data_IF_760337953989
#
_entry.id   IF_760337953989
#
_cell.length_a   1.000
_cell.length_b   1.000
_cell.length_c   1.000
_cell.angle_alpha   90.00
_cell.angle_beta   90.00
_cell.angle_gamma   90.00
#
_symmetry.space_group_name_H-M   'P 1'
#
loop_
_entity.id
_entity.type
_entity.pdbx_description
1 polymer ?
#
# COMPACT_ATOMS: atom_id res chain seq x y z
N UNK A 1 -4.03 0.90 -15.92
CA UNK A 1 -2.98 0.14 -15.24
C UNK A 1 -2.13 0.11 -17.07
N UNK A 2 -0.29 0.49 -16.17
CA UNK A 2 0.39 0.19 -17.38
C UNK A 2 1.23 -1.31 -17.38
N UNK A 3 0.70 -1.99 -18.37
CA UNK A 3 1.36 -3.43 -18.37
C UNK A 3 2.90 -2.82 -18.55
N UNK A 4 3.30 -4.32 -19.24
CA UNK A 4 4.45 -4.58 -19.98
C UNK A 4 4.44 -3.30 -21.08
N UNK A 5 5.93 -2.77 -20.91
CA UNK A 5 6.27 -1.44 -22.23
C UNK A 5 5.21 -0.42 -22.28
N UNK A 6 3.58 -0.25 -20.87
CA UNK A 6 2.94 0.30 -21.52
C UNK A 6 3.08 1.53 -20.26
N UNK A 7 2.13 2.81 -20.28
CA UNK A 7 2.30 3.74 -19.79
C UNK A 7 0.61 3.42 -19.59
N UNK A 8 -0.46 3.71 -18.86
CA UNK A 8 -1.95 4.14 -18.15
C UNK A 8 -2.34 4.70 -17.25
N UNK A 9 -2.53 6.22 -17.53
CA UNK A 9 -2.60 7.34 -16.61
C UNK A 9 -4.68 7.69 -16.71
N UNK A 10 -4.92 7.67 -15.16
CA UNK A 10 -6.36 8.11 -15.35
C UNK A 10 -5.83 9.73 -14.24
N UNK A 11 -6.12 11.03 -14.50
CA UNK A 11 -5.92 12.15 -14.44
C UNK A 11 -7.84 12.21 -14.09
N UNK A 12 -8.32 12.66 -12.97
CA UNK A 12 -9.34 13.39 -12.74
C UNK A 12 -9.03 15.41 -12.40
N UNK A 13 -10.65 15.27 -12.34
CA UNK A 13 -10.02 17.08 -12.07
C UNK A 13 -10.50 17.32 -10.60
N UNK A 14 -11.89 16.47 -10.32
CA UNK A 14 -12.76 16.86 -9.10
C UNK A 14 -13.74 16.30 -9.01
N UNK A 15 -14.73 16.11 -8.13
CA UNK A 15 -16.05 15.52 -8.01
C UNK A 15 -16.01 14.31 -6.89
N UNK A 16 -17.07 13.73 -6.33
CA UNK A 16 -17.10 13.03 -5.64
C UNK A 16 -17.34 11.55 -6.23
N UNK A 17 -16.25 11.03 -6.51
CA UNK A 17 -16.34 10.09 -6.94
C UNK A 17 -16.23 8.58 -6.85
N UNK A 18 -16.34 7.53 -7.72
CA UNK A 18 -16.64 6.14 -7.20
C UNK A 18 -15.89 4.97 -8.12
N UNK A 19 -14.59 5.32 -7.79
CA UNK A 19 -13.38 4.17 -8.40
C UNK A 19 -13.74 2.28 -8.29
N UNK A 20 -14.62 2.00 -9.25
CA UNK A 20 -14.91 1.02 -8.52
C UNK A 20 -13.99 -0.42 -9.94
N UNK A 21 -13.03 -1.28 -9.40
CA UNK A 21 -12.33 -2.45 -10.14
C UNK A 21 -12.52 -3.94 -9.41
N UNK A 22 -13.74 -3.90 -9.33
CA UNK A 22 -13.93 -5.50 -8.67
C UNK A 22 -14.88 -6.24 -9.43
N UNK A 23 -15.82 -7.54 -9.18
CA UNK A 23 -17.06 -8.48 -9.70
C UNK A 23 -17.07 -8.81 -10.54
N UNK A 24 -15.75 -8.75 -11.28
CA UNK A 24 -15.58 -9.68 -12.88
C UNK A 24 -15.06 -10.72 -12.72
N UNK A 25 -13.43 -10.92 -12.71
CA UNK A 25 -12.63 -12.07 -12.58
C UNK A 25 -12.28 -12.38 -11.24
N UNK A 26 -12.77 -13.65 -10.77
CA UNK A 26 -12.42 -14.24 -9.24
C UNK A 26 -11.04 -14.63 -8.76
N UNK A 27 -10.11 -14.03 -8.19
CA UNK A 27 -8.87 -13.90 -7.63
C UNK A 27 -8.37 -15.59 -7.19
N UNK A 28 -7.83 -16.10 -7.89
CA UNK A 28 -7.35 -17.62 -7.38
C UNK A 28 -6.98 -17.39 -5.89
N UNK A 29 -6.27 -16.78 -5.53
CA UNK A 29 -5.94 -16.74 -3.64
C UNK A 29 -7.13 -16.70 -2.95
N UNK A 30 -8.47 -15.88 -3.01
CA UNK A 30 -9.64 -16.05 -2.60
C UNK A 30 -10.82 -15.80 -3.43
N UNK A 31 -11.45 -16.82 -4.11
CA UNK A 31 -11.87 -16.80 -5.17
C UNK A 31 -13.28 -16.89 -4.91
N UNK A 32 -13.74 -16.89 -3.52
CA UNK A 32 -15.38 -16.87 -3.15
C UNK A 32 -15.28 -14.80 -2.96
N UNK A 33 -14.35 -14.48 -2.36
CA UNK A 33 -14.28 -13.29 -1.85
C UNK A 33 -13.25 -12.05 -2.51
N UNK A 34 -12.81 -12.36 -3.66
CA UNK A 34 -11.99 -10.88 -3.82
C UNK A 34 -11.49 -11.51 -5.63
N UNK A 35 -11.28 -10.49 -6.07
CA UNK A 35 -11.28 -10.15 -7.31
C UNK A 35 -10.11 -9.91 -7.74
N UNK A 36 -9.80 -10.05 -9.45
CA UNK A 36 -8.47 -9.12 -9.70
C UNK A 36 -9.07 -7.98 -10.34
N UNK A 37 -8.34 -6.87 -9.80
CA UNK A 37 -8.60 -5.62 -10.36
C UNK A 37 -7.57 -4.94 -11.00
N UNK A 38 -6.54 -4.74 -11.02
CA UNK A 38 -5.31 -4.69 -11.89
C UNK A 38 -5.71 -3.00 -12.39
N UNK A 39 -5.96 -2.02 -11.66
CA UNK A 39 -6.43 -0.81 -11.64
C UNK A 39 -5.92 0.04 -10.74
N UNK A 40 -6.75 0.81 -11.19
CA UNK A 40 -6.58 2.22 -10.13
C UNK A 40 -4.89 2.54 -9.64
N UNK A 41 -4.07 3.14 -10.74
CA UNK A 41 -2.96 3.43 -10.52
C UNK A 41 -1.78 1.97 -11.01
N UNK A 42 -2.12 0.84 -11.22
CA UNK A 42 -1.72 -0.51 -10.87
C UNK A 42 -0.62 -0.22 -11.97
N UNK A 43 1.00 -0.50 -11.88
CA UNK A 43 1.83 -1.17 -12.42
C UNK A 43 2.15 -2.50 -12.88
N UNK A 44 1.98 -3.04 -14.25
CA UNK A 44 2.33 -4.55 -14.33
C UNK A 44 3.23 -5.14 -15.11
N UNK A 45 4.22 -5.78 -15.10
CA UNK A 45 4.84 -7.04 -15.69
C UNK A 45 4.92 -8.40 -15.63
N UNK A 46 5.26 -8.84 -16.29
CA UNK A 46 4.89 -10.48 -16.50
C UNK A 46 6.53 -11.23 -15.71
N UNK A 47 5.88 -11.76 -14.42
CA UNK A 47 6.47 -12.48 -13.84
C UNK A 47 7.12 -13.87 -14.48
N UNK A 48 8.27 -14.78 -14.46
CA UNK A 48 8.43 -15.63 -15.54
C UNK A 48 8.19 -16.58 -14.37
N UNK A 49 7.07 -17.07 -13.60
CA UNK A 49 7.00 -18.22 -12.16
C UNK A 49 6.66 -19.07 -13.08
N UNK A 50 6.25 -19.34 -13.86
CA UNK A 50 5.39 -20.72 -14.77
C UNK A 50 5.41 -20.72 -15.83
N UNK A 51 6.20 -19.42 -16.95
CA UNK A 51 6.82 -19.32 -18.00
C UNK A 51 7.93 -19.18 -17.90
N UNK A 52 8.42 -18.87 -19.01
CA UNK A 52 9.91 -18.88 -19.44
C UNK A 52 10.33 -17.29 -20.02
N UNK A 53 8.83 -17.11 -20.44
CA UNK A 53 9.04 -15.08 -20.75
C UNK A 53 8.39 -14.69 -19.33
N UNK A 54 9.76 -13.62 -19.15
CA UNK A 54 9.71 -12.76 -18.48
C UNK A 54 9.60 -11.13 -19.00
N UNK A 55 8.86 -10.67 -18.24
CA UNK A 55 9.13 -8.93 -19.19
C UNK A 55 8.70 -7.78 -17.96
N UNK A 56 9.77 -6.93 -17.82
CA UNK A 56 9.32 -5.73 -16.94
C UNK A 56 8.29 -4.55 -17.70
N UNK A 57 7.39 -4.66 -15.75
CA UNK A 57 6.37 -3.62 -15.90
C UNK A 57 6.49 -2.32 -16.42
N UNK A 58 5.25 -1.63 -16.72
CA UNK A 58 5.50 -0.43 -17.37
C UNK A 58 5.22 0.47 -16.11
N UNK A 59 4.39 1.70 -15.90
CA UNK A 59 3.90 2.56 -15.07
C UNK A 59 2.45 2.84 -15.47
N UNK A 60 1.49 2.65 -14.19
CA UNK A 60 0.46 2.92 -13.88
C UNK A 60 0.39 3.88 -13.22
N UNK A 61 -0.64 5.01 -13.33
CA UNK A 61 -0.55 6.39 -12.71
C UNK A 61 -2.70 6.28 -12.54
N UNK A 62 -2.98 6.93 -11.71
CA UNK A 62 -4.01 7.39 -10.87
C UNK A 62 -3.82 8.72 -10.31
N UNK A 63 -4.34 10.18 -10.55
CA UNK A 63 -4.21 11.31 -9.92
C UNK A 63 -5.72 11.69 -9.59
N UNK A 64 -6.42 12.09 -8.58
CA UNK A 64 -7.76 13.06 -8.42
C UNK A 64 -6.95 13.94 -8.07
N UNK A 65 -7.83 15.18 -7.97
CA UNK A 65 -7.65 16.62 -7.21
C UNK A 65 -8.44 17.06 -6.59
N UNK A 66 -9.68 16.77 -6.11
CA UNK A 66 -10.81 17.50 -5.45
C UNK A 66 -11.22 16.11 -5.53
N UNK A 67 -12.24 16.50 -3.85
CA UNK A 67 -13.24 15.61 -3.41
C UNK A 67 -13.46 14.11 -2.86
N UNK A 68 -14.72 14.17 -2.16
CA UNK A 68 -14.99 13.11 -1.23
C UNK A 68 -15.43 11.75 -2.39
N UNK A 69 -14.24 11.07 -2.37
CA UNK A 69 -14.15 9.71 -3.40
C UNK A 69 -14.05 8.42 -2.37
N UNK A 70 -14.38 7.14 -3.16
CA UNK A 70 -14.51 6.09 -2.71
C UNK A 70 -13.69 5.03 -3.60
N UNK A 71 -12.54 4.39 -3.64
CA UNK A 71 -11.61 3.58 -4.02
C UNK A 71 -12.24 2.35 -4.12
N UNK A 72 -12.63 1.79 -4.64
CA UNK A 72 -13.04 0.25 -4.00
C UNK A 72 -12.06 -0.82 -4.97
N UNK A 73 -11.00 -1.14 -4.87
CA UNK A 73 -10.24 -2.25 -5.36
C UNK A 73 -10.57 -3.70 -4.46
N UNK A 74 -9.59 -4.96 -5.21
CA UNK A 74 -9.22 -6.41 -4.52
C UNK A 74 -8.18 -6.15 -4.58
N UNK A 75 -7.66 -7.09 -5.31
CA UNK A 75 -5.84 -7.88 -5.69
C UNK A 75 -5.65 -6.76 -6.96
N UNK A 76 -4.66 -6.06 -6.44
CA UNK A 76 -3.32 -5.78 -7.43
C UNK A 76 -4.00 -4.37 -7.88
N UNK A 77 -4.20 -3.17 -7.07
CA UNK A 77 -4.64 -1.95 -7.17
C UNK A 77 -4.16 -0.85 -6.25
N UNK A 78 -4.66 0.65 -6.39
CA UNK A 78 -4.57 1.69 -5.50
C UNK A 78 -2.61 1.98 -5.39
N UNK A 79 -2.07 2.19 -6.53
CA UNK A 79 -0.70 2.39 -6.76
C UNK A 79 -0.38 1.49 -6.48
N UNK A 80 -0.05 0.42 -6.33
CA UNK A 80 0.93 -0.78 -6.17
C UNK A 80 1.71 -1.38 -7.40
N UNK A 81 2.60 -1.82 -7.25
CA UNK A 81 3.23 -1.94 -8.71
C UNK A 81 3.72 -3.87 -8.44
N UNK A 82 3.95 -4.45 -9.24
CA UNK A 82 3.92 -5.66 -9.53
C UNK A 82 4.88 -6.14 -10.79
N UNK A 83 6.09 -6.81 -10.61
CA UNK A 83 7.61 -6.97 -11.41
C UNK A 83 8.02 -5.96 -12.03
N UNK A 84 9.08 -5.39 -11.91
CA UNK A 84 9.82 -4.19 -12.34
C UNK A 84 8.74 -3.39 -12.94
N UNK A 85 8.37 -2.94 -12.37
CA UNK A 85 7.24 -1.93 -12.48
C UNK A 85 6.77 -0.71 -11.55
N UNK A 86 6.55 0.28 -12.00
CA UNK A 86 5.80 1.26 -10.87
C UNK A 86 4.17 2.23 -10.91
N UNK A 87 3.77 1.70 -9.80
CA UNK A 87 2.59 1.79 -9.62
C UNK A 87 2.21 3.16 -8.82
N UNK A 88 1.02 4.28 -8.88
CA UNK A 88 1.15 5.43 -8.46
C UNK A 88 -0.22 5.77 -8.43
N UNK A 89 -0.53 6.07 -7.46
CA UNK A 89 -1.94 6.47 -7.01
C UNK A 89 -1.69 8.24 -6.33
N UNK A 90 -2.71 9.41 -6.35
CA UNK A 90 -2.11 10.09 -5.51
C UNK A 90 -3.26 10.81 -5.45
N UNK A 91 -4.07 10.70 -4.53
CA UNK A 91 -4.99 12.18 -4.50
C UNK A 91 -4.90 12.96 -3.54
N UNK A 92 -5.87 14.56 -3.33
CA UNK A 92 -5.13 15.53 -3.35
C UNK A 92 -6.08 16.22 -2.24
N UNK A 93 -7.25 16.10 -2.45
CA UNK A 93 -8.26 17.12 -1.12
C UNK A 93 -9.41 15.93 -1.48
N UNK A 94 -9.76 15.86 0.12
CA UNK A 94 -11.19 14.52 0.02
C UNK A 94 -11.09 14.31 1.56
N UNK A 95 -12.02 13.13 1.96
CA UNK A 95 -12.58 12.34 3.37
C UNK A 95 -12.52 11.04 2.77
N UNK A 96 -11.43 10.44 1.94
CA UNK A 96 -11.76 9.61 0.92
C UNK A 96 -11.61 8.22 2.31
N UNK A 97 -11.91 7.29 0.71
CA UNK A 97 -12.09 5.74 1.57
C UNK A 97 -11.89 4.91 0.56
N UNK A 98 -10.50 3.93 1.12
CA UNK A 98 -9.65 3.06 0.44
C UNK A 98 -10.04 2.03 0.46
N UNK A 99 -10.34 0.94 0.04
CA UNK A 99 -11.17 -0.52 0.45
C UNK A 99 -10.24 -1.40 -0.69
N UNK A 100 -9.37 -2.26 -0.61
CA UNK A 100 -8.81 -3.16 -1.20
C UNK A 100 -8.57 -4.54 -0.56
N UNK A 101 -8.44 -5.66 -0.98
CA UNK A 101 -8.25 -6.89 -0.90
C UNK A 101 -6.26 -6.94 -0.07
N UNK A 102 -5.62 -7.63 -1.30
CA UNK A 102 -4.29 -7.91 -0.67
C UNK A 102 -3.52 -6.92 -2.20
N UNK A 103 -2.23 -6.56 -1.79
CA UNK A 103 -1.29 -6.18 -3.19
C UNK A 103 -1.67 -5.12 -3.44
N UNK A 104 -2.41 -3.69 -2.19
CA UNK A 104 -2.79 -3.24 -3.05
C UNK A 104 -2.00 -1.75 -2.52
N UNK A 105 -2.74 -0.38 -2.36
CA UNK A 105 -2.28 0.88 -1.13
C UNK A 105 -1.01 0.84 -1.60
N UNK A 106 -0.33 1.24 -2.62
CA UNK A 106 0.80 1.36 -2.41
C UNK A 106 1.92 0.38 -2.59
N UNK A 107 1.64 -1.06 -2.19
CA UNK A 107 2.40 -1.99 -2.25
C UNK A 107 3.61 -2.01 -3.59
N UNK A 108 4.58 -2.51 -2.78
CA UNK A 108 5.61 -2.88 -4.33
C UNK A 108 6.12 -4.23 -4.14
N UNK A 109 6.10 -5.11 -5.51
CA UNK A 109 6.14 -6.46 -5.46
C UNK A 109 6.57 -6.47 -6.40
N UNK A 110 7.80 -8.28 -6.15
CA UNK A 110 8.80 -8.63 -6.88
C UNK A 110 9.58 -7.42 -7.37
N UNK A 111 10.48 -6.21 -7.18
CA UNK A 111 11.00 -5.24 -7.50
C UNK A 111 10.60 -4.35 -7.98
N UNK A 112 9.68 -4.15 -8.27
CA UNK A 112 8.42 -3.23 -8.69
C UNK A 112 7.89 -1.83 -7.09
N UNK A 113 7.78 -0.71 -7.65
CA UNK A 113 7.47 0.29 -6.70
C UNK A 113 6.19 0.96 -6.91
N UNK A 114 5.55 1.05 -5.68
CA UNK A 114 4.26 1.16 -5.47
C UNK A 114 4.35 2.79 -4.32
N UNK A 115 3.10 3.23 -4.85
CA UNK A 115 3.09 4.44 -4.57
C UNK A 115 1.11 4.80 -4.04
N UNK A 116 0.79 5.24 -2.82
CA UNK A 116 -0.04 5.66 -2.68
C UNK A 116 0.20 7.00 -1.88
N UNK A 117 -0.27 8.06 -2.43
CA UNK A 117 -0.10 9.37 -1.87
C UNK A 117 -1.94 9.81 -1.60
N UNK A 118 -1.74 10.27 -0.68
CA UNK A 118 -2.78 11.12 0.35
C UNK A 118 -2.34 12.51 0.77
N UNK A 119 -3.02 13.87 0.74
CA UNK A 119 -2.35 15.09 0.90
C UNK A 119 -3.41 15.50 1.57
N UNK A 120 -4.30 15.14 1.86
CA UNK A 120 -5.51 16.12 2.71
C UNK A 120 -6.78 14.84 3.12
N UNK A 121 -7.63 14.57 4.03
CA UNK A 121 -8.18 14.44 4.56
C UNK A 121 -8.84 13.72 6.08
N UNK A 122 -10.06 13.31 6.28
CA UNK A 122 -9.81 12.34 7.55
C UNK A 122 -10.18 11.15 6.79
N UNK A 123 -9.28 10.02 6.36
CA UNK A 123 -9.55 8.75 5.70
C UNK A 123 -9.76 7.67 5.93
N UNK A 124 -9.96 6.98 5.20
CA UNK A 124 -9.76 5.52 5.73
C UNK A 124 -8.95 4.48 4.73
N UNK A 125 -8.47 3.88 4.91
CA UNK A 125 -7.75 2.94 4.36
C UNK A 125 -7.60 1.42 5.16
N UNK A 126 -8.37 0.43 4.36
CA UNK A 126 -9.22 -0.73 4.69
C UNK A 126 -8.55 -1.52 3.91
N UNK A 127 -8.01 -2.54 4.02
CA UNK A 127 -7.23 -4.12 3.77
C UNK A 127 -7.85 -5.44 4.25
N UNK A 128 -8.39 -5.61 3.40
CA UNK A 128 -9.60 -7.52 4.25
C UNK A 128 -8.65 -8.40 4.41
N UNK A 129 -6.79 -7.99 4.17
CA UNK A 129 -5.71 -9.02 4.12
C UNK A 129 -4.42 -8.80 4.22
N UNK A 130 -3.35 -8.80 3.71
CA UNK A 130 -2.02 -8.06 4.23
C UNK A 130 -1.21 -7.85 2.90
N UNK A 131 -0.20 -7.14 3.23
CA UNK A 131 0.50 -7.02 1.98
C UNK A 131 0.17 -5.71 0.81
N UNK A 132 -0.43 -4.98 1.73
CA UNK A 132 -0.88 -3.56 1.11
C UNK A 132 0.01 -2.36 1.59
N UNK A 133 -0.73 -1.85 2.73
CA UNK A 133 -0.39 -0.43 3.23
C UNK A 133 0.95 -0.09 3.04
N UNK A 134 1.72 0.18 2.00
CA UNK A 134 2.83 0.55 1.87
C UNK A 134 3.83 -0.21 1.97
N UNK A 135 3.71 -1.72 1.67
CA UNK A 135 4.20 -2.48 2.16
C UNK A 135 4.86 -3.02 0.71
N UNK A 136 6.82 -3.26 0.80
CA UNK A 136 7.51 -4.24 0.16
C UNK A 136 7.60 -5.31 0.40
N UNK A 137 7.40 -6.28 -0.94
CA UNK A 137 7.61 -7.75 -1.14
C UNK A 137 8.06 -8.22 -2.04
N UNK A 138 9.69 -8.91 -1.50
CA UNK A 138 10.50 -9.53 -2.82
C UNK A 138 11.55 -8.49 -3.29
N UNK A 139 11.97 -7.59 -2.94
CA UNK A 139 13.06 -6.48 -3.40
C UNK A 139 12.25 -5.44 -3.72
N UNK A 140 11.03 -5.61 -3.71
CA UNK A 140 9.71 -4.16 -4.01
C UNK A 140 9.95 -3.30 -2.69
N UNK A 141 9.53 -2.15 -3.80
CA UNK A 141 9.42 -0.85 -2.39
C UNK A 141 7.62 -0.53 -2.41
N UNK A 142 7.59 -0.43 -1.33
CA UNK A 142 5.80 0.38 -1.32
C UNK A 142 5.69 1.62 -0.19
N UNK A 143 5.39 2.03 -0.39
CA UNK A 143 4.86 3.44 -0.18
C UNK A 143 3.77 3.63 0.48
N UNK A 144 2.85 4.08 1.25
CA UNK A 144 1.65 4.69 1.80
C UNK A 144 2.33 5.99 2.48
N UNK A 145 1.68 7.45 1.87
CA UNK A 145 2.23 8.72 2.73
C UNK A 145 0.73 9.19 2.37
N UNK A 146 0.10 9.55 4.29
CA UNK A 146 -0.67 10.43 4.15
C UNK A 146 -0.21 12.15 4.52
N UNK A 147 -0.72 12.83 4.38
CA UNK A 147 0.21 14.49 4.49
C UNK A 147 -0.55 15.33 5.93
N UNK A 148 -2.04 14.79 5.88
CA UNK A 148 -2.41 15.44 7.19
C UNK A 148 -4.16 14.73 7.05
N UNK A 149 -4.61 14.49 8.59
CA UNK A 149 -5.75 14.33 8.85
C UNK A 149 -6.37 13.54 10.19
N UNK A 150 -7.09 12.95 10.35
CA UNK A 150 -7.43 11.95 11.79
C UNK A 150 -7.47 10.40 11.11
N UNK A 151 -6.96 9.67 10.84
CA UNK A 151 -6.76 9.09 9.35
C UNK A 151 -7.09 7.54 10.08
N UNK A 152 -7.73 6.57 9.56
CA UNK A 152 -7.74 5.14 10.18
C UNK A 152 -7.30 4.03 9.13
N UNK A 153 -6.47 3.21 9.42
CA UNK A 153 -5.74 2.37 8.81
C UNK A 153 -5.60 0.97 9.31
N UNK A 154 -6.78 0.24 8.77
CA UNK A 154 -7.12 -0.90 8.85
C UNK A 154 -6.54 -2.02 7.94
N UNK A 155 -5.83 -3.36 8.77
CA UNK A 155 -5.97 -4.40 7.91
C UNK A 155 -5.57 -5.83 8.62
N UNK A 156 -5.75 -6.68 7.93
CA UNK A 156 -5.53 -7.80 8.78
C UNK A 156 -4.24 -8.74 9.05
N UNK A 157 -3.14 -7.87 8.55
CA UNK A 157 -2.04 -8.55 8.63
C UNK A 157 -1.24 -8.26 7.91
N UNK A 158 0.68 -8.15 8.58
CA UNK A 158 1.31 -7.85 7.19
C UNK A 158 1.02 -6.99 6.37
N UNK A 159 0.76 -5.46 6.91
CA UNK A 159 0.57 -4.94 5.95
C UNK A 159 1.44 -3.46 6.05
N UNK A 160 1.26 -2.60 7.42
CA UNK A 160 1.55 -1.49 7.55
C UNK A 160 2.99 -0.76 7.39
N UNK A 161 3.85 -0.24 6.57
CA UNK A 161 4.91 0.01 6.31
C UNK A 161 5.63 -1.90 6.53
N UNK A 162 5.14 -3.24 6.23
CA UNK A 162 6.16 -4.00 6.35
C UNK A 162 7.29 -4.11 5.42
N UNK A 163 8.22 -4.85 5.63
CA UNK A 163 9.40 -4.86 4.68
C UNK A 163 9.82 -6.67 4.81
N UNK A 164 9.30 -7.21 3.37
CA UNK A 164 9.27 -9.03 2.97
C UNK A 164 10.02 -9.00 2.57
N UNK A 165 10.64 -10.10 2.42
CA UNK A 165 11.92 -11.01 1.91
C UNK A 165 12.85 -9.90 1.03
N UNK A 166 13.39 -9.18 1.37
CA UNK A 166 14.62 -7.67 1.06
C UNK A 166 14.01 -6.61 0.46
N UNK A 167 12.09 -6.95 0.84
CA UNK A 167 11.19 -5.63 0.21
C UNK A 167 11.50 -4.26 1.46
N UNK A 168 11.20 -3.07 0.91
CA UNK A 168 11.33 -2.05 1.83
C UNK A 168 9.45 -1.58 1.97
N UNK A 169 9.47 -1.50 2.74
CA UNK A 169 7.92 -1.10 3.31
C UNK A 169 8.10 0.93 4.17
N UNK A 170 7.33 1.44 3.67
CA UNK A 170 7.07 2.44 4.44
C UNK A 170 5.46 2.98 4.77
N UNK A 171 5.29 2.65 5.72
CA UNK A 171 4.04 4.31 6.06
C UNK A 171 4.28 5.01 6.53
N UNK A 172 4.15 6.27 6.39
CA UNK A 172 4.27 7.56 6.43
C UNK A 172 2.96 8.42 6.77
N UNK A 173 3.03 9.16 7.76
CA UNK A 173 1.61 9.60 8.37
C UNK A 173 2.07 10.91 8.72
N UNK A 174 1.50 12.17 8.51
CA UNK A 174 1.65 13.35 9.16
C UNK A 174 0.65 14.53 9.60
N UNK A 175 0.82 14.70 11.14
CA UNK A 175 -0.26 15.38 11.28
C UNK A 175 -1.54 14.93 11.34
N UNK A 176 -2.49 14.31 12.47
CA UNK A 176 -3.27 14.23 12.92
C UNK A 176 -3.71 13.39 14.37
N UNK A 177 -4.37 12.83 14.30
CA UNK A 177 -4.64 11.63 15.71
C UNK A 177 -5.48 10.57 15.04
N UNK A 178 -4.67 9.67 14.64
CA UNK A 178 -4.41 8.37 13.46
C UNK A 178 -4.57 7.18 14.49
N UNK A 179 -5.22 6.16 13.96
CA UNK A 179 -5.68 4.91 13.97
C UNK A 179 -5.28 3.55 13.41
N UNK A 180 -4.01 2.69 13.82
CA UNK A 180 -2.84 1.73 13.14
C UNK A 180 -3.68 0.92 13.52
N UNK A 181 -4.79 -0.38 13.19
CA UNK A 181 -5.05 -1.66 13.80
C UNK A 181 -4.77 -2.47 12.57
N UNK A 182 -3.43 -3.48 12.99
CA UNK A 182 -3.74 -4.64 11.92
C UNK A 182 -3.05 -5.57 13.74
N UNK A 183 -3.52 -7.18 13.09
CA UNK A 183 -3.07 -7.94 13.80
C UNK A 183 -2.10 -8.58 13.39
N UNK A 184 -1.43 -9.33 14.53
CA UNK A 184 0.33 -9.31 14.52
C UNK A 184 1.33 -8.13 14.28
N UNK A 185 2.52 -8.37 14.42
CA UNK A 185 3.72 -7.72 14.85
C UNK A 185 3.43 -6.69 13.30
N UNK A 186 2.24 -5.88 12.91
CA UNK A 186 2.33 -4.97 11.01
C UNK A 186 2.64 -3.76 11.07
N UNK A 187 3.34 -3.12 12.10
CA UNK A 187 3.70 -2.25 12.28
C UNK A 187 5.12 -1.69 12.29
N UNK A 188 5.67 -1.30 10.91
CA UNK A 188 7.17 -1.13 10.53
C UNK A 188 7.79 -1.96 11.14
N UNK A 189 7.45 -3.98 10.92
CA UNK A 189 8.49 -4.93 10.85
C UNK A 189 8.58 -5.54 9.63
N UNK A 190 9.67 -5.88 9.53
CA UNK A 190 10.49 -6.57 8.64
C UNK A 190 10.02 -8.48 8.28
N UNK A 191 10.12 -8.90 7.71
CA UNK A 191 10.65 -10.45 7.30
C UNK A 191 12.08 -10.62 7.08
N UNK A 192 12.74 -11.63 7.75
CA UNK A 192 14.05 -12.16 6.39
C UNK A 192 13.88 -12.58 5.33
N UNK A 193 14.44 -12.62 4.12
CA UNK A 193 14.30 -13.31 3.54
C UNK A 193 14.53 -15.11 3.83
N UNK A 194 13.76 -16.06 2.95
CA UNK A 194 13.77 -17.29 2.72
C UNK A 194 14.91 -18.04 1.83
N UNK A 195 15.92 -17.36 0.94
CA UNK A 195 16.95 -17.96 0.50
C UNK A 195 17.92 -17.17 0.45
N UNK A 196 18.21 -15.94 1.48
CA UNK A 196 19.59 -15.34 1.83
C UNK A 196 19.42 -14.76 2.87
N UNK A 197 20.29 -15.01 3.41
CA UNK A 197 20.94 -13.95 4.99
C UNK A 197 20.61 -12.48 5.11
N UNK A 198 19.51 -11.96 4.93
CA UNK A 198 18.95 -10.73 4.25
C UNK A 198 18.06 -10.42 4.74
N UNK A 199 17.49 -9.15 5.50
CA UNK A 199 16.10 -8.99 5.73
C UNK A 199 15.67 -7.62 5.19
N UNK A 200 14.25 -7.07 5.22
CA UNK A 200 13.54 -5.87 4.16
C UNK A 200 13.54 -4.75 5.79
N UNK A 201 13.11 -4.11 4.96
CA UNK A 201 13.28 -2.67 5.92
C UNK A 201 11.53 -2.76 6.19
N UNK A 202 11.02 -2.08 6.83
CA UNK A 202 9.51 -1.81 7.74
C UNK A 202 9.63 -0.38 8.15
N UNK A 203 9.05 0.76 7.50
CA UNK A 203 9.39 1.73 8.24
C UNK A 203 7.62 2.49 8.72
N UNK A 204 7.48 2.74 9.86
CA UNK A 204 6.51 3.26 9.97
C UNK A 204 6.47 4.68 10.72
N UNK A 205 5.96 6.14 9.75
CA UNK A 205 6.69 7.33 10.48
C UNK A 205 4.75 7.52 10.78
N UNK A 206 4.63 8.15 12.39
CA UNK A 206 3.31 9.16 12.61
C UNK A 206 4.10 10.30 13.33
N UNK A 207 3.94 11.65 12.67
CA UNK A 207 4.94 12.70 13.10
C UNK A 207 3.43 13.73 13.01
N UNK A 208 3.31 14.08 14.26
CA UNK A 208 2.74 15.12 14.88
C UNK A 208 1.47 14.30 14.96
N UNK A 209 0.62 14.78 16.28
CA UNK A 209 -0.50 14.36 17.23
C UNK A 209 -0.31 13.92 18.36
N UNK A 210 -1.59 14.32 19.30
CA UNK A 210 -1.44 14.23 20.74
C UNK A 210 -2.38 12.57 20.81
N UNK A 211 -2.77 11.92 20.17
CA UNK A 211 -3.52 10.65 20.07
C UNK A 211 -3.61 9.34 19.71
N UNK A 212 -2.83 9.05 18.78
CA UNK A 212 -2.39 8.21 18.54
C UNK A 212 -2.46 6.59 18.68
N UNK A 213 -3.42 5.65 18.35
CA UNK A 213 -3.57 4.30 18.65
C UNK A 213 -2.73 3.68 17.42
N UNK A 214 -2.67 2.49 18.31
CA UNK A 214 -1.84 1.54 17.43
C UNK A 214 -1.90 0.01 17.63
N UNK A 215 -2.42 -1.01 17.58
CA UNK A 215 -2.34 -2.21 17.46
C UNK A 215 -1.62 -2.88 18.86
N UNK A 216 -0.14 -2.62 17.83
CA UNK A 216 0.85 -2.77 19.33
C UNK A 216 0.80 -1.65 19.75
N UNK A 217 1.52 -1.92 21.33
CA UNK A 217 1.49 -0.62 22.33
C UNK A 217 2.98 0.13 22.32
N UNK A 218 2.78 0.84 21.41
CA UNK A 218 3.61 1.92 20.75
C UNK A 218 3.33 3.47 21.40
N UNK A 219 4.36 4.04 22.17
CA UNK A 219 4.08 5.15 23.05
C UNK A 219 4.48 6.47 21.96
N UNK A 220 3.67 7.66 22.57
CA UNK A 220 4.41 8.65 21.88
C UNK A 220 5.42 9.13 22.54
N UNK A 221 5.93 9.82 21.36
CA UNK A 221 7.61 10.25 21.33
C UNK A 221 8.41 9.48 21.56
N UNK A 222 8.46 8.04 20.58
CA UNK A 222 9.01 6.97 20.47
C UNK A 222 9.82 6.85 19.00
N UNK A 223 10.94 6.74 19.22
CA UNK A 223 11.81 5.70 18.20
C UNK A 223 11.68 4.50 18.72
N UNK A 224 11.22 3.49 18.29
CA UNK A 224 11.38 2.12 18.31
C UNK A 224 11.98 1.30 17.30
N UNK A 225 13.07 0.65 17.15
CA UNK A 225 13.63 -0.16 16.37
C UNK A 225 12.85 -1.36 16.72
N UNK A 226 12.84 -2.45 15.60
CA UNK A 226 12.00 -3.19 15.61
C UNK A 226 13.27 -4.77 15.73
N UNK A 227 13.13 -5.64 16.90
CA UNK A 227 13.81 -6.36 16.87
C UNK A 227 13.68 -7.92 15.00
N UNK A 228 12.73 -7.33 14.31
CA UNK A 228 12.28 -8.41 13.01
C UNK A 228 13.52 -7.59 11.87
N UNK A 229 13.79 -6.48 12.54
CA UNK A 229 14.48 -5.24 11.23
C UNK A 229 13.01 -4.56 11.08
N UNK A 230 13.58 -3.30 10.57
CA UNK A 230 12.67 -2.38 11.01
C UNK A 230 12.69 -0.53 12.05
N UNK A 231 11.66 -0.22 11.93
CA UNK A 231 11.48 0.84 12.80
C UNK A 231 10.07 1.54 13.41
N UNK A 232 9.63 2.43 14.27
CA UNK A 232 8.56 3.26 14.15
C UNK A 232 8.68 4.21 15.03
N UNK A 233 8.55 5.02 14.15
CA UNK A 233 8.70 6.94 14.77
C UNK A 233 7.28 7.34 15.34
N UNK A 234 6.92 7.41 16.62
CA UNK A 234 5.38 7.92 16.86
C UNK A 234 6.14 9.70 17.50
N UNK A 235 5.60 10.45 16.93
CA UNK A 235 5.59 11.75 17.85
C UNK A 235 5.17 12.85 17.40
#
# INVERSE_FOLDING_TARGET
MGFTKGFGALIDSGGNDFYFASGEYPDFRDPEKSFQSMSQGMGMGIRPEESIVGASGGIGILIDQKGTDQYHGDYFSQGSGYYYSLGLLCDHEGNDKYYAGRYAQGAGIHSAIGLLKDVSGDDTYECTFGVSQGCGHDTGIGFLVDDCGNDAYRSKTTSQGVGLEKGIGVLADFYGNDTYDANDPSQGVSSPSKTEEITGIGIVIDNQGDRDTFHDPIAENLLLYRPSGGLVLNR
#
